data_IF_171937682755
#
_entry.id   IF_171937682755
#
_cell.length_a   1.000
_cell.length_b   1.000
_cell.length_c   1.000
_cell.angle_alpha   90.00
_cell.angle_beta   90.00
_cell.angle_gamma   90.00
#
_symmetry.space_group_name_H-M   'P 1'
#
loop_
_entity.id
_entity.type
_entity.pdbx_description
1 polymer ?
#
# COMPACT_ATOMS: atom_id res chain seq x y z
N UNK A 1 -12.59 -1.53 -15.08
CA UNK A 1 -12.36 -1.61 -13.57
C UNK A 1 -10.76 -1.78 -12.99
N UNK A 2 -10.64 -0.73 -12.13
CA UNK A 2 -9.07 -0.87 -10.80
C UNK A 2 -9.51 -2.20 -10.09
N UNK A 3 -8.28 -3.26 -10.47
CA UNK A 3 -8.41 -4.23 -9.73
C UNK A 3 -7.65 -3.80 -7.96
N UNK A 4 -8.62 -4.15 -7.37
CA UNK A 4 -7.98 -3.50 -5.45
C UNK A 4 -7.04 -4.62 -5.10
N UNK A 5 -6.51 -4.24 -4.71
CA UNK A 5 -5.31 -5.30 -4.17
C UNK A 5 -4.92 -5.29 -2.88
N UNK A 6 -5.75 -6.29 -1.84
CA UNK A 6 -5.05 -6.21 -0.16
C UNK A 6 -3.90 -5.85 0.08
N UNK A 7 -3.21 -5.66 1.30
CA UNK A 7 -1.78 -5.53 1.72
C UNK A 7 -1.33 -6.61 1.94
N UNK A 8 -1.53 -8.05 2.25
CA UNK A 8 -1.74 -9.07 2.14
C UNK A 8 -1.31 -9.59 0.70
N UNK A 9 -2.70 -9.45 -0.27
CA UNK A 9 -2.20 -9.77 -2.12
C UNK A 9 -0.54 -9.40 -2.13
N UNK A 10 0.08 -7.93 -1.77
CA UNK A 10 1.30 -7.54 -1.99
C UNK A 10 1.91 -8.12 -1.36
N UNK A 11 2.05 -8.54 -0.39
CA UNK A 11 2.79 -9.07 0.64
C UNK A 11 3.45 -10.48 -0.30
N UNK A 12 2.55 -11.41 -0.28
CA UNK A 12 2.43 -12.56 -0.80
C UNK A 12 3.18 -11.95 -2.41
N UNK A 13 2.99 -11.76 -3.10
CA UNK A 13 3.22 -10.85 -4.32
C UNK A 13 4.82 -10.85 -4.62
N UNK A 14 5.10 -9.95 -3.10
CA UNK A 14 6.20 -9.26 -2.98
C UNK A 14 7.70 -10.51 -2.76
N UNK A 15 6.58 -11.38 -1.80
CA UNK A 15 7.73 -12.74 -1.27
C UNK A 15 7.64 -13.60 -2.29
N UNK A 16 6.59 -13.80 -2.94
CA UNK A 16 6.74 -14.67 -4.29
C UNK A 16 8.36 -14.20 -5.43
N UNK A 17 8.18 -12.91 -5.23
CA UNK A 17 8.91 -12.14 -6.20
C UNK A 17 10.37 -12.10 -5.89
N UNK A 18 10.76 -11.33 -4.37
CA UNK A 18 11.69 -11.04 -4.30
C UNK A 18 12.60 -12.51 -3.80
N UNK A 19 11.93 -13.71 -3.67
CA UNK A 19 12.44 -15.25 -3.82
C UNK A 19 12.49 -15.87 -4.88
N UNK A 20 12.29 -15.71 -5.98
CA UNK A 20 11.44 -15.80 -7.54
C UNK A 20 12.59 -17.32 -7.55
N UNK A 21 13.73 -17.11 -7.15
CA UNK A 21 14.98 -18.60 -6.62
C UNK A 21 15.49 -19.04 -5.90
N UNK A 22 14.02 -18.76 -4.99
CA UNK A 22 13.95 -19.59 -3.85
C UNK A 22 12.83 -20.15 -3.40
N UNK A 23 12.88 -21.39 -2.78
CA UNK A 23 11.32 -21.91 -2.73
C UNK A 23 10.74 -21.18 -1.08
N UNK A 24 9.84 -19.88 -1.64
CA UNK A 24 9.05 -19.87 -0.23
C UNK A 24 7.96 -21.27 -0.15
N UNK A 25 8.12 -21.32 1.05
CA UNK A 25 7.48 -22.24 1.01
C UNK A 25 6.02 -21.96 2.59
N UNK A 26 4.75 -21.68 2.08
CA UNK A 26 3.67 -21.29 2.66
C UNK A 26 3.40 -22.76 3.47
N UNK A 27 3.37 -22.66 4.26
CA UNK A 27 2.88 -24.03 5.47
C UNK A 27 1.81 -23.46 6.45
N UNK A 28 1.51 -24.59 6.25
CA UNK A 28 -0.35 -24.73 7.48
C UNK A 28 0.43 -25.11 8.65
N UNK A 29 0.37 -24.60 10.01
CA UNK A 29 0.48 -25.85 10.77
C UNK A 29 -0.36 -27.15 10.97
N UNK A 30 0.28 -27.92 11.61
CA UNK A 30 -0.45 -29.07 11.77
C UNK A 30 -0.91 -29.90 13.10
N UNK A 31 -0.28 -29.17 14.42
CA UNK A 31 -0.80 -29.03 15.48
C UNK A 31 -0.25 -28.03 16.26
N UNK A 32 -0.86 -27.88 17.68
CA UNK A 32 -0.23 -26.84 18.48
C UNK A 32 0.60 -27.02 18.93
N UNK A 33 1.38 -25.61 18.70
CA UNK A 33 2.45 -24.94 19.26
C UNK A 33 2.33 -25.39 21.16
N UNK A 34 3.84 -24.55 21.36
CA UNK A 34 4.06 -24.84 23.04
C UNK A 34 3.44 -23.72 23.59
N UNK A 35 2.39 -23.43 24.57
CA UNK A 35 1.63 -22.21 24.83
C UNK A 35 2.76 -20.94 25.21
N UNK A 36 3.88 -20.82 25.46
CA UNK A 36 4.51 -19.50 25.50
C UNK A 36 4.64 -19.50 24.34
N UNK A 37 4.28 -19.76 22.83
CA UNK A 37 4.44 -19.62 21.35
C UNK A 37 5.76 -19.55 20.96
N UNK A 38 6.93 -20.24 21.80
CA UNK A 38 8.15 -20.12 20.93
C UNK A 38 8.43 -21.32 20.20
N UNK A 39 7.02 -22.26 20.20
CA UNK A 39 7.46 -23.89 19.25
C UNK A 39 6.15 -23.26 18.41
N UNK A 40 6.71 -24.07 17.37
CA UNK A 40 5.48 -24.35 15.67
C UNK A 40 5.53 -25.39 15.12
N UNK A 41 4.46 -26.34 15.09
CA UNK A 41 5.12 -27.62 14.26
C UNK A 41 3.96 -27.73 12.93
N UNK A 42 4.87 -28.12 12.05
CA UNK A 42 4.13 -28.33 10.64
C UNK A 42 4.66 -29.45 10.16
N UNK A 43 3.76 -30.06 10.25
CA UNK A 43 3.54 -31.69 10.05
C UNK A 43 3.85 -31.56 8.34
N UNK A 44 3.93 -30.90 7.46
CA UNK A 44 4.39 -31.38 6.35
C UNK A 44 6.39 -30.84 6.20
N UNK A 45 6.67 -30.37 6.79
CA UNK A 45 8.15 -30.44 6.99
C UNK A 45 8.69 -31.85 8.48
N UNK A 46 7.50 -32.62 8.59
CA UNK A 46 8.02 -33.77 9.65
C UNK A 46 8.91 -34.86 8.76
N UNK A 47 9.59 -34.92 8.11
CA UNK A 47 10.51 -35.64 7.45
C UNK A 47 10.66 -36.92 8.73
N UNK A 48 11.03 -38.25 8.38
CA UNK A 48 11.73 -39.50 9.46
C UNK A 48 12.69 -38.92 10.09
N UNK A 49 13.07 -40.03 10.70
CA UNK A 49 14.56 -39.59 11.77
C UNK A 49 15.39 -39.13 11.37
N UNK A 50 15.56 -39.42 9.70
CA UNK A 50 16.63 -39.08 9.37
C UNK A 50 16.45 -37.56 7.94
N UNK A 51 15.87 -36.93 8.12
CA UNK A 51 15.23 -36.49 6.49
C UNK A 51 15.01 -34.74 6.40
N UNK A 52 15.46 -33.74 7.79
CA UNK A 52 16.29 -32.45 7.27
C UNK A 52 17.06 -32.35 7.81
N UNK A 53 18.31 -31.89 7.08
CA UNK A 53 19.35 -31.76 7.78
C UNK A 53 19.40 -29.95 8.04
N UNK A 54 19.30 -30.06 10.10
CA UNK A 54 18.80 -28.90 10.30
C UNK A 54 18.71 -27.77 10.32
N UNK A 55 20.18 -27.38 9.30
CA UNK A 55 20.42 -26.08 8.48
C UNK A 55 19.92 -25.54 7.75
N UNK A 56 18.43 -25.97 6.79
CA UNK A 56 17.90 -25.34 6.06
C UNK A 56 17.01 -24.02 6.02
N UNK A 57 16.71 -24.36 7.98
CA UNK A 57 15.46 -23.20 8.28
C UNK A 57 15.76 -22.34 9.49
N UNK A 58 17.35 -22.78 9.64
CA UNK A 58 17.83 -21.83 10.22
C UNK A 58 17.72 -20.54 9.73
N UNK A 59 18.00 -19.39 10.64
CA UNK A 59 18.16 -18.20 10.36
C UNK A 59 16.83 -17.60 9.98
N UNK A 60 15.93 -18.32 9.60
CA UNK A 60 14.83 -18.28 8.81
C UNK A 60 13.83 -17.15 9.46
N UNK A 61 13.41 -16.08 8.55
CA UNK A 61 12.27 -15.56 9.53
C UNK A 61 10.82 -15.96 8.95
N UNK A 62 10.03 -16.36 10.21
CA UNK A 62 8.95 -16.44 9.82
C UNK A 62 7.68 -15.60 9.93
N UNK A 63 6.71 -15.54 8.98
CA UNK A 63 5.93 -14.40 9.18
C UNK A 63 4.41 -15.33 9.60
N UNK A 64 3.63 -14.82 10.66
CA UNK A 64 2.24 -15.47 10.46
C UNK A 64 1.04 -14.70 9.92
N UNK A 65 0.78 -15.07 8.35
CA UNK A 65 -0.05 -14.16 7.82
C UNK A 65 -1.83 -14.43 7.99
N UNK A 66 -2.23 -15.68 8.71
CA UNK A 66 -3.33 -16.05 8.86
C UNK A 66 -4.28 -16.60 9.74
N UNK A 67 -5.28 -16.61 9.87
CA UNK A 67 -5.32 -18.55 10.30
C UNK A 67 -6.81 -18.89 9.67
N UNK A 68 -6.49 -20.20 9.19
CA UNK A 68 -7.75 -20.64 8.29
C UNK A 68 -8.69 -21.66 8.78
N UNK A 69 -10.10 -21.59 8.67
CA UNK A 69 -10.39 -22.58 9.46
C UNK A 69 -12.05 -22.49 8.80
N UNK A 70 -13.00 -24.16 8.95
CA UNK A 70 -14.41 -24.31 8.76
C UNK A 70 -15.10 -23.87 10.41
N UNK A 71 -15.41 -23.10 10.20
CA UNK A 71 -16.66 -23.08 11.84
C UNK A 71 -17.58 -24.22 12.32
N UNK A 72 -17.77 -24.00 13.10
CA UNK A 72 -18.59 -25.22 13.96
C UNK A 72 -20.07 -24.75 14.53
N UNK A 73 -20.51 -23.42 14.61
CA UNK A 73 -21.66 -22.76 14.69
C UNK A 73 -22.07 -21.11 14.32
N UNK A 74 -22.65 -20.53 14.37
CA UNK A 74 -22.33 -19.11 14.12
C UNK A 74 -23.89 -18.28 14.86
N UNK A 75 -24.01 -17.41 15.00
CA UNK A 75 -25.04 -16.86 15.23
C UNK A 75 -24.91 -15.39 14.72
N UNK A 76 -25.61 -13.91 14.74
CA UNK A 76 -26.18 -12.94 13.75
C UNK A 76 -24.99 -12.47 13.71
N UNK A 77 -24.06 -12.14 15.16
CA UNK A 77 -22.85 -11.30 15.41
C UNK A 77 -21.71 -12.27 15.80
N UNK A 78 -22.15 -13.64 16.02
CA UNK A 78 -20.30 -14.27 16.20
C UNK A 78 -20.49 -15.69 15.45
N UNK A 79 -18.81 -16.05 15.73
CA UNK A 79 -18.77 -17.66 14.41
C UNK A 79 -18.18 -17.91 15.99
N UNK A 80 -18.25 -19.69 15.79
CA UNK A 80 -17.58 -20.84 16.67
C UNK A 80 -16.92 -20.97 16.08
N UNK A 81 -15.71 -20.76 16.39
CA UNK A 81 -14.27 -20.84 15.38
C UNK A 81 -13.99 -22.80 15.78
N UNK A 82 -12.63 -22.98 14.60
CA UNK A 82 -12.53 -24.90 15.15
C UNK A 82 -12.25 -25.03 16.48
N UNK A 83 -12.79 -26.11 17.25
CA UNK A 83 -11.73 -26.68 18.14
C UNK A 83 -10.13 -26.83 17.88
N UNK A 84 -9.53 -27.46 16.76
CA UNK A 84 -8.05 -27.35 16.66
C UNK A 84 -7.23 -25.64 16.58
N UNK A 85 -8.16 -25.03 17.07
CA UNK A 85 -7.00 -23.33 16.79
C UNK A 85 -7.19 -23.78 18.14
N UNK A 86 -7.35 -24.16 19.53
CA UNK A 86 -7.02 -23.96 20.94
C UNK A 86 -7.88 -22.78 21.43
N UNK A 87 -7.40 -22.79 22.84
CA UNK A 87 -7.80 -21.77 23.43
C UNK A 87 -6.89 -20.46 23.42
N UNK A 88 -7.63 -19.58 22.71
CA UNK A 88 -6.29 -18.22 22.41
C UNK A 88 -6.46 -17.12 23.78
N UNK A 89 -7.23 -17.52 25.02
CA UNK A 89 -7.00 -16.46 25.87
C UNK A 89 -8.25 -15.53 25.64
N UNK A 90 -9.09 -14.50 26.73
CA UNK A 90 -9.77 -13.90 26.18
C UNK A 90 -9.38 -12.80 25.29
N UNK A 91 -10.52 -12.32 24.21
CA UNK A 91 -9.98 -10.81 23.75
C UNK A 91 -8.61 -10.78 23.07
N UNK A 92 -7.71 -11.81 22.90
CA UNK A 92 -6.52 -11.96 22.19
C UNK A 92 -7.13 -11.81 20.38
N UNK A 93 -8.16 -12.15 19.83
CA UNK A 93 -8.45 -11.83 18.61
C UNK A 93 -9.16 -10.46 18.43
N UNK A 94 -9.31 -9.48 19.09
CA UNK A 94 -9.66 -8.06 19.28
C UNK A 94 -8.92 -7.57 18.41
N UNK A 95 -10.01 -6.46 17.63
CA UNK A 95 -9.63 -5.49 16.37
C UNK A 95 -8.64 -7.04 15.20
N UNK A 96 -9.02 -7.86 15.29
CA UNK A 96 -8.42 -8.71 14.02
C UNK A 96 -9.43 -8.54 13.15
N UNK A 97 -9.16 -9.00 11.28
CA UNK A 97 -10.26 -8.94 10.69
C UNK A 97 -10.86 -10.58 10.19
N UNK A 98 -12.11 -10.70 10.68
CA UNK A 98 -12.55 -12.09 10.20
C UNK A 98 -13.05 -12.22 8.57
N UNK A 99 -12.62 -12.97 7.69
CA UNK A 99 -13.62 -13.05 6.85
C UNK A 99 -14.20 -14.60 6.43
N UNK A 100 -15.19 -14.34 5.51
CA UNK A 100 -15.84 -15.48 5.27
C UNK A 100 -15.68 -16.21 4.27
N UNK A 101 -14.70 -16.94 3.50
CA UNK A 101 -14.25 -16.87 2.07
C UNK A 101 -15.11 -18.24 1.25
N UNK A 102 -15.67 -18.95 2.34
CA UNK A 102 -16.93 -19.75 1.22
C UNK A 102 -17.89 -20.76 2.39
N UNK A 103 -18.71 -21.21 1.51
CA UNK A 103 -20.25 -21.64 2.45
C UNK A 103 -21.12 -20.20 2.82
N UNK A 104 -22.40 -20.40 3.69
CA UNK A 104 -22.68 -19.35 4.27
C UNK A 104 -22.28 -18.23 4.38
N UNK A 105 -22.97 -17.02 4.52
CA UNK A 105 -22.46 -16.01 4.88
C UNK A 105 -20.90 -15.25 4.13
N UNK A 106 -20.48 -16.42 2.69
CA UNK A 106 -19.22 -16.00 2.10
C UNK A 106 -19.41 -14.56 1.38
N UNK A 107 -17.88 -14.04 1.54
CA UNK A 107 -17.86 -12.37 0.91
C UNK A 107 -17.92 -11.94 2.72
N UNK A 108 -18.45 -12.03 3.42
CA UNK A 108 -18.78 -11.13 4.28
C UNK A 108 -17.16 -10.91 4.90
N UNK A 109 -16.85 -9.65 5.40
CA UNK A 109 -16.01 -9.11 5.76
C UNK A 109 -16.14 -8.10 7.54
N UNK A 110 -15.58 -8.78 8.74
CA UNK A 110 -16.33 -7.60 9.63
C UNK A 110 -14.77 -7.95 10.61
N UNK A 111 -14.72 -7.05 11.62
CA UNK A 111 -13.96 -6.47 13.01
C UNK A 111 -14.47 -7.18 14.07
N UNK A 112 -13.41 -8.40 14.41
CA UNK A 112 -14.16 -9.29 15.99
C UNK A 112 -13.62 -8.02 17.09
N UNK A 113 -14.87 -7.96 17.48
CA UNK A 113 -15.06 -7.31 18.55
C UNK A 113 -14.33 -7.87 19.80
N UNK A 114 -14.45 -9.17 20.54
CA UNK A 114 -14.35 -9.91 21.60
C UNK A 114 -13.82 -11.22 21.37
N UNK A 115 -13.55 -12.30 22.18
CA UNK A 115 -13.07 -13.56 21.68
C UNK A 115 -13.54 -13.96 23.31
N UNK A 116 -14.04 -15.49 23.26
CA UNK A 116 -14.39 -16.02 24.65
C UNK A 116 -12.44 -16.75 24.44
N UNK A 117 -12.14 -17.17 26.01
CA UNK A 117 -11.55 -17.99 26.33
C UNK A 117 -11.92 -19.54 26.09
N UNK A 118 -12.01 -20.23 25.26
CA UNK A 118 -12.75 -21.61 25.16
C UNK A 118 -12.58 -22.15 24.24
N UNK A 119 -12.57 -23.57 24.00
CA UNK A 119 -12.39 -24.34 22.91
C UNK A 119 -13.44 -25.36 22.78
N UNK A 120 -14.34 -25.00 21.49
CA UNK A 120 -14.05 -24.03 20.74
C UNK A 120 -14.20 -22.64 20.83
N UNK A 121 -13.24 -21.76 20.31
CA UNK A 121 -13.41 -20.52 20.76
C UNK A 121 -14.70 -19.82 20.03
N UNK A 122 -15.26 -18.65 20.29
CA UNK A 122 -16.46 -18.05 19.66
C UNK A 122 -15.64 -16.36 19.61
N UNK A 123 -15.82 -16.32 18.63
CA UNK A 123 -15.47 -14.92 17.95
C UNK A 123 -16.49 -13.92 18.02
N UNK A 124 -16.97 -12.90 18.82
CA UNK A 124 -18.02 -11.90 18.26
C UNK A 124 -17.23 -10.88 17.54
N UNK A 125 -18.56 -10.55 16.47
CA UNK A 125 -17.97 -9.59 15.21
C UNK A 125 -18.46 -8.19 15.59
N UNK A 126 -18.03 -6.73 15.09
CA UNK A 126 -18.50 -5.49 15.09
C UNK A 126 -19.86 -5.11 14.96
N UNK A 127 -20.08 -5.64 13.96
CA UNK A 127 -21.18 -5.73 12.76
C UNK A 127 -21.82 -7.34 12.77
N UNK A 128 -23.38 -7.15 12.37
CA UNK A 128 -23.82 -8.78 12.01
C UNK A 128 -23.17 -8.98 10.77
N UNK A 129 -22.90 -10.53 10.62
CA UNK A 129 -23.09 -11.25 9.37
C UNK A 129 -24.37 -11.10 8.34
N UNK A 130 -24.28 -10.62 6.76
CA UNK A 130 -25.07 -10.56 5.99
C UNK A 130 -25.96 -11.93 5.94
N UNK A 131 -25.46 -13.44 6.75
CA UNK A 131 -26.80 -14.37 7.20
C UNK A 131 -25.59 -14.94 8.10
N UNK A 132 -26.33 -15.85 9.22
CA UNK A 132 -25.37 -16.97 10.30
C UNK A 132 -25.08 -17.74 9.45
N UNK A 133 -23.31 -17.43 10.22
CA UNK A 133 -22.40 -18.38 9.52
C UNK A 133 -22.81 -19.60 10.16
N UNK A 134 -22.60 -20.46 9.65
CA UNK A 134 -22.32 -21.89 9.97
C UNK A 134 -21.60 -23.11 9.82
N UNK A 135 -21.65 -24.67 9.83
CA UNK A 135 -20.89 -25.88 9.84
C UNK A 135 -20.38 -25.30 8.61
N UNK A 136 -20.78 -24.75 7.04
CA UNK A 136 -20.39 -24.59 5.87
C UNK A 136 -19.43 -23.54 6.17
N UNK A 137 -19.32 -22.48 6.57
CA UNK A 137 -18.56 -21.41 6.92
C UNK A 137 -17.10 -21.21 6.86
N UNK A 138 -16.57 -21.41 5.37
CA UNK A 138 -15.11 -20.93 5.78
C UNK A 138 -14.35 -19.76 6.14
N UNK A 139 -13.64 -19.64 7.06
CA UNK A 139 -12.90 -18.39 7.71
C UNK A 139 -11.59 -18.24 6.99
N UNK A 140 -11.11 -16.70 7.60
CA UNK A 140 -9.80 -16.47 7.44
C UNK A 140 -9.67 -15.15 8.40
N UNK A 141 -8.62 -15.64 9.48
CA UNK A 141 -8.66 -14.57 10.04
C UNK A 141 -7.29 -13.46 10.11
N UNK A 142 -7.38 -12.26 9.87
CA UNK A 142 -6.33 -11.85 9.59
C UNK A 142 -5.40 -10.89 11.04
N UNK A 143 -4.02 -11.62 11.59
CA UNK A 143 -3.92 -10.21 12.67
C UNK A 143 -4.32 -9.15 12.42
N UNK A 144 -4.46 -7.69 13.30
CA UNK A 144 -4.18 -6.67 12.99
C UNK A 144 -3.32 -5.99 13.30
N UNK A 145 -2.25 -4.85 12.60
CA UNK A 145 -0.89 -4.80 12.24
C UNK A 145 -1.05 -3.02 12.63
N UNK A 146 -1.40 -2.78 14.02
CA UNK A 146 -1.51 -1.20 13.43
C UNK A 146 -0.61 -0.67 15.10
N UNK A 147 -0.59 -2.01 15.84
CA UNK A 147 0.22 -1.90 17.20
C UNK A 147 1.58 -2.16 17.10
N UNK A 148 2.60 -1.72 17.73
CA UNK A 148 4.02 -2.64 17.57
C UNK A 148 4.07 -4.03 18.76
N UNK A 149 3.28 -4.41 19.52
CA UNK A 149 3.04 -5.28 20.07
C UNK A 149 2.26 -6.64 18.34
N UNK A 150 1.45 -6.14 18.50
CA UNK A 150 0.77 -6.96 16.93
C UNK A 150 2.35 -7.30 15.82
N UNK A 151 2.99 -6.23 15.64
CA UNK A 151 4.08 -6.64 14.47
C UNK A 151 5.06 -8.12 15.30
N UNK A 152 5.09 -8.18 16.52
CA UNK A 152 5.78 -9.25 17.17
C UNK A 152 5.29 -10.46 16.85
N UNK A 153 3.65 -10.06 17.41
CA UNK A 153 3.07 -11.82 16.93
C UNK A 153 2.86 -12.10 15.66
N UNK A 154 3.40 -11.39 14.28
CA UNK A 154 3.36 -11.78 12.79
C UNK A 154 4.84 -12.19 12.69
N UNK A 155 6.29 -11.80 13.38
CA UNK A 155 6.99 -12.38 12.96
C UNK A 155 8.05 -12.79 13.94
N UNK A 156 9.05 -13.62 13.63
CA UNK A 156 9.62 -14.53 14.39
C UNK A 156 10.94 -14.72 13.85
N UNK A 157 12.04 -15.52 14.09
CA UNK A 157 13.28 -16.04 13.53
C UNK A 157 13.20 -17.31 14.51
N UNK A 158 13.34 -18.45 13.67
CA UNK A 158 13.98 -20.15 13.93
C UNK A 158 15.22 -19.67 14.55
N UNK A 159 15.68 -20.10 15.57
CA UNK A 159 16.88 -20.46 16.33
C UNK A 159 17.91 -21.03 15.84
N UNK A 160 19.25 -21.21 16.04
CA UNK A 160 20.37 -21.47 15.65
C UNK A 160 20.61 -23.48 15.88
N UNK A 161 21.23 -23.94 15.31
CA UNK A 161 20.98 -25.30 15.03
C UNK A 161 20.75 -25.94 16.87
N UNK A 162 19.62 -26.87 16.44
CA UNK A 162 18.99 -27.54 17.74
C UNK A 162 17.50 -27.16 17.69
N UNK A 163 16.87 -25.97 17.01
CA UNK A 163 15.68 -25.22 16.62
C UNK A 163 15.04 -26.18 16.33
N UNK A 164 14.90 -26.89 15.19
CA UNK A 164 13.89 -27.60 14.45
C UNK A 164 14.74 -29.21 14.84
N UNK A 165 13.46 -29.94 15.41
CA UNK A 165 13.09 -31.45 16.25
C UNK A 165 12.63 -32.06 14.59
N UNK A 166 13.18 -32.68 13.71
CA UNK A 166 13.01 -33.32 12.49
C UNK A 166 11.78 -34.11 12.70
N UNK A 167 11.95 -35.15 13.70
CA UNK A 167 10.97 -35.89 13.82
C UNK A 167 9.05 -36.01 14.09
N UNK A 168 9.21 -34.31 14.47
CA UNK A 168 7.68 -33.73 15.23
C UNK A 168 7.56 -32.97 14.41
N UNK A 169 8.81 -32.25 13.25
CA UNK A 169 8.05 -30.83 12.46
C UNK A 169 8.10 -29.66 13.19
N UNK A 170 8.94 -29.77 14.60
CA UNK A 170 8.93 -28.63 15.90
C UNK A 170 9.79 -27.80 15.64
N UNK A 171 9.30 -26.24 14.88
CA UNK A 171 10.74 -25.30 15.09
C UNK A 171 10.52 -24.31 16.40
N UNK A 172 11.44 -24.17 16.85
CA UNK A 172 11.64 -23.28 18.02
C UNK A 172 11.78 -21.75 17.28
N UNK A 173 11.66 -21.06 17.80
CA UNK A 173 11.21 -19.75 17.24
C UNK A 173 11.87 -18.38 18.60
N UNK A 174 12.49 -17.38 17.80
CA UNK A 174 12.29 -15.72 18.81
C UNK A 174 12.84 -15.13 18.31
N UNK A 175 11.91 -13.88 18.77
CA UNK A 175 10.64 -13.83 19.98
C UNK A 175 9.29 -14.41 19.86
N UNK A 176 9.20 -15.38 20.94
CA UNK A 176 8.08 -16.49 20.86
C UNK A 176 7.07 -15.23 19.48
N UNK A 177 5.66 -15.77 19.37
CA UNK A 177 4.65 -14.80 18.82
C UNK A 177 3.49 -14.74 19.64
N UNK A 178 3.46 -14.93 21.02
CA UNK A 178 3.26 -14.63 22.43
C UNK A 178 3.41 -12.56 22.62
N UNK A 179 4.03 -11.83 21.71
CA UNK A 179 4.53 -10.36 22.34
C UNK A 179 3.41 -9.65 22.86
N UNK A 180 3.73 -9.25 24.68
CA UNK A 180 3.19 -8.61 25.79
C UNK A 180 1.74 -8.99 25.67
N UNK A 181 0.79 -10.05 24.85
CA UNK A 181 -0.14 -10.54 25.07
C UNK A 181 0.02 -12.02 25.53
N UNK A 182 -0.01 -12.18 26.82
CA UNK A 182 0.03 -13.45 28.08
C UNK A 182 -0.11 -14.46 27.30
N UNK A 183 0.51 -15.29 27.00
CA UNK A 183 0.68 -17.08 27.41
C UNK A 183 -0.23 -17.70 25.75
N UNK A 184 -1.22 -16.81 25.47
CA UNK A 184 -2.52 -17.29 24.40
C UNK A 184 -2.43 -17.37 23.11
N UNK A 185 -1.91 -16.94 22.53
CA UNK A 185 -1.37 -17.23 20.82
C UNK A 185 -0.75 -18.65 20.67
N UNK A 186 -1.67 -19.36 21.39
CA UNK A 186 -1.40 -21.03 20.97
C UNK A 186 -1.26 -21.00 19.23
N UNK A 187 -0.67 -21.23 18.14
CA UNK A 187 -0.32 -21.39 17.25
C UNK A 187 -0.73 -22.83 16.89
N UNK A 188 -2.24 -22.55 17.01
CA UNK A 188 -3.11 -23.86 16.96
C UNK A 188 -3.11 -24.08 15.26
N UNK A 189 -3.48 -25.82 15.00
CA UNK A 189 -4.00 -26.21 13.88
C UNK A 189 -4.69 -24.99 12.61
N UNK A 190 -3.37 -24.94 11.53
CA UNK A 190 -4.21 -24.33 10.41
C UNK A 190 -4.17 -22.73 10.16
N UNK A 191 -2.94 -22.24 10.97
CA UNK A 191 -2.45 -21.29 11.01
C UNK A 191 -1.31 -21.06 9.80
N UNK A 192 -1.05 -20.05 9.03
CA UNK A 192 -0.95 -19.88 7.90
C UNK A 192 0.51 -19.11 8.25
N UNK A 193 1.64 -19.66 7.67
CA UNK A 193 3.00 -19.11 7.28
C UNK A 193 3.71 -18.53 6.38
N UNK A 194 4.76 -17.44 6.58
CA UNK A 194 5.23 -17.64 5.40
C UNK A 194 6.89 -17.78 6.02
N UNK A 195 7.70 -18.25 5.39
CA UNK A 195 9.15 -18.53 5.35
C UNK A 195 10.03 -17.62 4.46
N UNK A 196 10.76 -17.04 5.36
CA UNK A 196 11.89 -15.61 4.42
C UNK A 196 13.18 -16.05 4.77
N UNK A 197 14.01 -16.54 4.45
CA UNK A 197 15.54 -16.85 3.96
C UNK A 197 16.12 -15.90 4.52
N UNK A 198 17.02 -15.57 5.13
CA UNK A 198 18.02 -14.25 5.09
C UNK A 198 17.03 -13.16 5.61
N UNK A 199 16.73 -12.98 5.26
CA UNK A 199 15.96 -11.31 5.32
C UNK A 199 14.41 -11.03 6.62
N UNK A 200 14.46 -10.20 6.99
CA UNK A 200 13.52 -10.06 8.06
C UNK A 200 12.53 -9.15 7.15
N UNK A 201 10.92 -9.83 7.57
CA UNK A 201 9.88 -8.95 7.03
C UNK A 201 9.36 -7.11 7.29
N UNK A 202 10.37 -6.72 7.86
CA UNK A 202 10.46 -5.12 7.80
C UNK A 202 11.13 -4.73 7.11
N UNK A 203 12.24 -5.47 6.38
CA UNK A 203 13.00 -4.99 4.90
C UNK A 203 12.00 -5.21 3.53
N UNK A 204 11.22 -6.38 3.68
CA UNK A 204 10.48 -6.38 3.01
C UNK A 204 9.22 -5.54 2.71
N UNK A 205 8.30 -4.82 3.82
CA UNK A 205 7.30 -3.50 4.10
C UNK A 205 8.29 -2.60 3.54
N UNK A 206 9.70 -1.99 3.71
CA UNK A 206 10.26 -0.61 3.32
C UNK A 206 10.57 -0.84 1.83
N UNK A 207 10.63 -2.44 1.28
CA UNK A 207 10.63 -2.60 -0.69
C UNK A 207 9.49 -2.43 -1.00
N UNK A 208 8.31 -2.89 -0.50
CA UNK A 208 6.93 -2.13 -0.77
C UNK A 208 6.77 -1.46 -1.07
N UNK A 209 7.02 -0.28 -0.13
CA UNK A 209 7.04 1.21 0.73
C UNK A 209 7.99 2.07 -0.78
N UNK A 210 8.79 1.37 -0.78
CA UNK A 210 9.99 2.09 -1.90
C UNK A 210 9.23 1.94 -3.24
N UNK A 211 8.80 0.60 -3.57
CA UNK A 211 8.64 0.26 -4.88
C UNK A 211 6.60 1.09 -5.06
N UNK A 212 5.88 1.23 -4.08
CA UNK A 212 4.80 1.87 -4.34
C UNK A 212 4.85 3.54 -3.98
N UNK A 213 5.95 4.04 -3.45
CA UNK A 213 6.66 5.44 -3.90
C UNK A 213 7.32 5.43 -5.45
N UNK A 214 8.01 4.45 -5.73
CA UNK A 214 8.66 4.94 -7.01
C UNK A 214 7.72 5.12 -7.85
N UNK A 215 6.45 4.12 -8.14
CA UNK A 215 5.05 3.61 -8.45
C UNK A 215 4.50 5.10 -8.52
N UNK A 216 4.56 5.89 -7.30
CA UNK A 216 3.74 7.32 -7.32
C UNK A 216 4.74 8.46 -7.73
N UNK A 217 5.71 8.24 -8.69
CA UNK A 217 6.48 9.16 -8.75
C UNK A 217 5.96 10.06 -9.09
N UNK A 218 6.08 11.39 -8.86
CA UNK A 218 5.08 12.96 -9.56
C UNK A 218 6.03 12.62 -10.89
N UNK A 219 5.20 12.29 -12.17
CA UNK A 219 5.58 12.73 -13.50
C UNK A 219 5.27 14.04 -13.37
N UNK A 220 6.75 14.72 -13.44
CA UNK A 220 6.73 16.22 -13.68
C UNK A 220 6.72 16.11 -14.98
N UNK A 221 5.71 16.56 -15.89
CA UNK A 221 5.40 16.79 -17.14
C UNK A 221 6.45 17.83 -17.35
N UNK A 222 7.72 18.23 -17.91
CA UNK A 222 7.93 19.55 -17.79
C UNK A 222 7.46 20.09 -19.25
N UNK A 223 6.94 21.67 -19.17
CA UNK A 223 6.27 22.74 -20.05
C UNK A 223 6.62 22.26 -21.37
N UNK A 224 8.75 21.61 -21.45
CA UNK A 224 8.56 21.66 -22.62
C UNK A 224 8.98 20.24 -23.15
N UNK A 225 7.75 19.73 -22.69
CA UNK A 225 6.98 18.89 -24.00
C UNK A 225 5.44 19.15 -24.26
N UNK A 226 5.33 20.40 -23.96
CA UNK A 226 3.84 20.72 -24.72
C UNK A 226 5.03 21.24 -25.85
N UNK A 227 4.35 21.24 -26.87
CA UNK A 227 4.78 21.74 -28.22
C UNK A 227 5.28 23.41 -28.07
N UNK A 228 6.76 23.52 -28.20
CA UNK A 228 7.49 24.63 -28.18
C UNK A 228 7.40 25.17 -26.74
N UNK A 229 7.16 24.33 -25.57
CA UNK A 229 7.20 24.64 -24.17
C UNK A 229 9.18 24.99 -23.82
N UNK A 230 9.91 25.12 -24.28
CA UNK A 230 11.39 25.74 -24.35
C UNK A 230 11.28 27.25 -24.81
N UNK A 231 10.26 27.72 -25.61
CA UNK A 231 9.96 28.73 -25.94
C UNK A 231 10.62 29.11 -27.36
N UNK A 232 12.29 28.02 -27.95
CA UNK A 232 13.06 28.52 -28.66
C UNK A 232 12.57 28.74 -30.26
N UNK A 233 11.36 27.91 -30.23
CA UNK A 233 10.89 28.07 -32.25
C UNK A 233 10.88 29.06 -32.43
N UNK A 234 11.12 30.02 -33.53
CA UNK A 234 10.97 30.84 -34.32
C UNK A 234 9.59 31.26 -34.98
N UNK A 235 8.69 31.39 -34.17
CA UNK A 235 7.78 32.38 -34.56
C UNK A 235 6.96 33.28 -33.53
N UNK A 236 6.12 34.36 -34.35
CA UNK A 236 5.89 35.83 -33.70
C UNK A 236 4.61 35.75 -33.23
N UNK A 237 4.53 35.55 -31.73
CA UNK A 237 3.27 35.34 -31.41
C UNK A 237 2.65 36.73 -32.14
N UNK A 238 1.23 36.45 -32.11
CA UNK A 238 0.09 37.05 -33.08
C UNK A 238 -1.35 36.89 -33.01
N UNK A 239 -1.88 37.29 -33.78
CA UNK A 239 -3.63 37.01 -33.62
C UNK A 239 -4.12 36.21 -34.57
N UNK A 240 -3.59 35.37 -35.68
CA UNK A 240 -4.04 34.42 -36.60
C UNK A 240 -3.75 32.98 -36.13
N UNK A 241 -4.27 32.00 -36.48
CA UNK A 241 -4.47 30.91 -35.83
C UNK A 241 -3.18 30.13 -36.64
N UNK A 242 -1.79 30.11 -36.86
CA UNK A 242 -0.01 30.19 -37.50
C UNK A 242 0.58 30.11 -36.14
N UNK A 243 -0.06 30.44 -34.71
CA UNK A 243 0.09 29.93 -33.70
C UNK A 243 -0.28 28.31 -33.31
N UNK A 244 0.98 27.25 -33.72
CA UNK A 244 -0.36 25.96 -33.40
C UNK A 244 0.37 25.67 -31.77
N UNK A 245 1.03 26.44 -31.27
CA UNK A 245 1.50 25.38 -30.00
C UNK A 245 1.14 26.86 -28.47
N UNK A 246 1.06 27.78 -28.31
CA UNK A 246 1.03 29.01 -27.49
C UNK A 246 -0.03 30.15 -28.03
N UNK A 247 -1.22 30.61 -27.80
CA UNK A 247 -1.92 31.89 -27.74
C UNK A 247 -2.44 32.46 -26.94
N UNK A 248 -2.55 33.78 -26.97
CA UNK A 248 -3.43 34.58 -26.38
C UNK A 248 -4.91 34.76 -25.69
N UNK A 249 -5.21 35.10 -24.43
CA UNK A 249 -6.96 34.52 -24.22
C UNK A 249 -6.98 36.02 -23.82
N UNK A 250 -8.09 36.34 -24.45
CA UNK A 250 -9.08 37.55 -24.59
C UNK A 250 -8.31 38.74 -25.16
N UNK A 251 -8.42 40.16 -25.24
CA UNK A 251 -8.30 40.99 -25.56
C UNK A 251 -7.95 42.23 -24.42
N UNK A 252 -6.84 43.56 -24.10
CA UNK A 252 -5.61 42.62 -25.09
C UNK A 252 -4.41 42.37 -24.26
N UNK A 253 -3.99 41.06 -24.16
CA UNK A 253 -2.91 40.24 -24.01
C UNK A 253 -2.31 40.40 -24.80
N UNK A 254 -1.18 41.74 -25.00
CA UNK A 254 0.04 41.77 -25.83
C UNK A 254 1.09 40.53 -25.52
N UNK A 255 1.17 39.31 -26.04
CA UNK A 255 1.90 38.78 -25.57
C UNK A 255 3.15 38.61 -26.17
N UNK A 256 4.47 38.63 -26.13
CA UNK A 256 5.55 38.70 -27.53
C UNK A 256 6.34 37.30 -27.26
N UNK A 257 7.00 36.62 -28.00
CA UNK A 257 8.47 36.13 -27.32
C UNK A 257 9.68 37.12 -27.57
N UNK A 258 10.31 37.04 -26.38
CA UNK A 258 11.45 38.05 -26.18
C UNK A 258 12.39 37.50 -25.72
N UNK A 259 13.51 37.34 -26.34
CA UNK A 259 15.22 37.24 -26.00
C UNK A 259 16.01 38.10 -25.31
N UNK A 260 15.34 39.36 -25.41
CA UNK A 260 16.02 40.45 -24.20
C UNK A 260 16.13 40.73 -22.99
N UNK A 261 17.12 41.26 -22.68
CA UNK A 261 17.20 41.41 -20.73
C UNK A 261 16.35 39.85 -19.64
N UNK A 262 17.27 38.88 -20.89
CA UNK A 262 16.93 36.95 -20.30
C UNK A 262 17.09 37.32 -18.96
N UNK A 263 16.20 37.20 -18.30
CA UNK A 263 16.26 36.42 -16.26
C UNK A 263 15.71 35.19 -16.08
N UNK A 264 15.90 34.27 -16.83
CA UNK A 264 15.85 33.22 -16.56
C UNK A 264 16.91 32.40 -16.64
N UNK A 265 16.80 31.16 -15.88
CA UNK A 265 18.33 30.51 -16.05
C UNK A 265 18.54 29.54 -16.85
N UNK A 266 17.60 28.92 -17.96
CA UNK A 266 17.62 28.12 -18.29
C UNK A 266 17.14 27.71 -19.90
N UNK A 267 16.69 28.66 -20.57
CA UNK A 267 16.36 28.84 -22.12
C UNK A 267 16.49 30.22 -22.70
N UNK A 268 17.12 30.72 -23.79
CA UNK A 268 17.33 31.30 -24.85
C UNK A 268 15.91 32.64 -24.82
N UNK A 269 15.25 32.38 -24.90
CA UNK A 269 13.59 32.75 -25.44
C UNK A 269 12.38 32.77 -24.00
N UNK A 270 11.73 33.89 -23.76
CA UNK A 270 10.71 33.83 -23.10
C UNK A 270 9.25 34.27 -23.20
N UNK A 271 8.28 33.96 -22.66
CA UNK A 271 6.71 34.63 -23.37
C UNK A 271 7.24 36.11 -22.91
N UNK A 272 6.75 36.85 -22.65
CA UNK A 272 6.23 38.22 -22.29
C UNK A 272 5.21 38.62 -22.83
N UNK A 273 4.44 38.64 -21.46
CA UNK A 273 3.24 39.22 -21.23
C UNK A 273 3.31 40.68 -20.91
N UNK A 274 2.78 41.46 -22.15
CA UNK A 274 2.80 42.51 -21.82
C UNK A 274 1.69 43.63 -21.30
N UNK A 275 1.37 43.84 -20.00
CA UNK A 275 0.76 45.30 -19.32
C UNK A 275 -0.82 44.97 -19.36
N UNK A 276 -1.45 45.63 -18.27
CA UNK A 276 -2.86 45.87 -18.09
C UNK A 276 -3.89 43.98 -18.28
N UNK A 277 -3.34 43.27 -18.33
CA UNK A 277 -4.26 42.18 -17.78
C UNK A 277 -5.22 41.80 -16.92
N UNK A 278 -5.84 42.05 -16.89
CA UNK A 278 -7.24 41.13 -15.94
C UNK A 278 -7.23 40.07 -15.69
N UNK A 279 -7.68 39.48 -14.85
CA UNK A 279 -7.70 38.00 -13.91
C UNK A 279 -7.95 37.14 -15.11
N UNK A 280 -8.67 37.41 -16.25
CA UNK A 280 -9.22 36.61 -17.31
C UNK A 280 -7.98 36.96 -18.61
N UNK A 281 -7.25 37.40 -18.67
CA UNK A 281 -6.06 38.05 -19.76
C UNK A 281 -5.24 37.16 -19.37
N UNK A 282 -4.36 36.56 -20.24
CA UNK A 282 -3.40 35.44 -20.50
C UNK A 282 -2.51 34.96 -21.60
N UNK A 283 -2.26 33.81 -21.35
CA UNK A 283 -1.66 32.79 -22.31
C UNK A 283 -1.98 31.51 -21.90
N UNK A 284 -2.77 30.93 -23.14
CA UNK A 284 -2.98 29.52 -22.92
C UNK A 284 -2.08 28.48 -23.89
N UNK A 285 -1.60 27.33 -23.35
CA UNK A 285 -1.15 26.52 -24.57
C UNK A 285 -2.21 25.24 -25.23
N UNK A 286 -1.15 24.91 -26.16
CA UNK A 286 -1.87 23.48 -26.93
C UNK A 286 -2.11 22.42 -25.63
N UNK A 287 -3.37 21.98 -25.92
CA UNK A 287 -4.23 21.23 -25.13
C UNK A 287 -3.07 20.10 -24.51
N UNK A 288 -2.90 19.47 -23.52
CA UNK A 288 -2.50 18.68 -23.06
C UNK A 288 -3.59 17.29 -22.21
N UNK A 289 -3.57 16.37 -23.24
CA UNK A 289 -4.62 15.69 -22.72
C UNK A 289 -4.34 14.58 -21.10
N UNK A 290 -5.34 14.60 -20.43
CA UNK A 290 -5.07 14.16 -19.26
C UNK A 290 -6.00 12.97 -18.73
N UNK A 291 -6.12 12.33 -18.48
CA UNK A 291 -6.85 10.97 -17.97
C UNK A 291 -7.64 11.25 -16.40
N UNK A 292 -9.11 11.07 -17.09
CA UNK A 292 -9.51 11.03 -15.20
C UNK A 292 -9.44 10.74 -14.13
N UNK A 293 -8.96 11.33 -13.06
CA UNK A 293 -8.36 11.16 -11.90
C UNK A 293 -6.93 10.78 -12.25
N UNK A 294 -6.27 11.47 -12.69
CA UNK A 294 -4.59 11.84 -12.97
C UNK A 294 -4.15 12.68 -12.26
N UNK A 295 -3.72 12.96 -11.29
CA UNK A 295 -2.74 13.82 -10.63
C UNK A 295 -1.82 14.29 -11.34
N UNK A 296 -1.65 15.28 -12.34
CA UNK A 296 -0.67 16.21 -12.57
C UNK A 296 -0.20 16.79 -12.56
N UNK A 297 1.49 16.97 -12.14
CA UNK A 297 1.66 18.22 -11.26
C UNK A 297 2.37 19.36 -12.56
N UNK A 298 2.41 20.03 -12.69
CA UNK A 298 2.47 21.40 -13.41
C UNK A 298 3.27 22.24 -12.64
N UNK A 299 4.25 22.94 -13.64
CA UNK A 299 5.61 24.12 -13.20
C UNK A 299 5.75 24.56 -14.14
N UNK A 300 5.81 26.04 -13.71
CA UNK A 300 5.99 27.17 -14.54
C UNK A 300 6.54 28.15 -14.21
N UNK A 301 8.10 28.58 -14.49
CA UNK A 301 8.80 29.62 -14.31
C UNK A 301 8.34 30.82 -14.20
N UNK A 302 7.38 31.77 -13.63
CA UNK A 302 7.47 32.94 -13.83
C UNK A 302 8.16 34.07 -13.41
N UNK A 303 8.42 35.80 -13.72
CA UNK A 303 9.08 36.11 -13.09
C UNK A 303 8.26 37.77 -14.00
N UNK A 304 8.01 38.64 -12.70
CA UNK A 304 7.52 39.78 -12.94
C UNK A 304 8.74 40.50 -13.19
N UNK A 305 8.92 41.64 -14.24
CA UNK A 305 10.00 42.79 -14.34
C UNK A 305 9.46 43.90 -13.48
N UNK A 306 9.72 43.95 -11.99
CA UNK A 306 9.49 45.70 -11.58
C UNK A 306 9.35 46.73 -12.14
N UNK A 307 8.31 47.07 -12.37
CA UNK A 307 8.55 48.87 -12.37
C UNK A 307 9.35 49.37 -11.37
N UNK A 308 10.01 50.36 -11.40
CA UNK A 308 11.11 50.28 -10.02
C UNK A 308 9.87 51.23 -9.13
N UNK A 309 8.65 51.17 -8.76
CA UNK A 309 8.15 51.32 -7.55
C UNK A 309 6.87 50.49 -7.63
N UNK A 310 6.73 48.94 -7.99
CA UNK A 310 5.82 48.22 -7.68
C UNK A 310 6.07 47.20 -6.85
N UNK A 311 5.20 47.48 -5.73
CA UNK A 311 5.28 46.49 -4.89
C UNK A 311 4.26 44.89 -4.83
N UNK A 312 3.58 45.13 -5.77
CA UNK A 312 2.25 44.10 -6.12
C UNK A 312 2.09 42.68 -6.17
N UNK A 313 2.03 42.25 -5.50
CA UNK A 313 2.09 40.80 -5.63
C UNK A 313 1.17 40.35 -7.07
N UNK A 314 1.66 39.25 -7.85
CA UNK A 314 0.67 38.90 -8.88
C UNK A 314 0.35 37.53 -8.94
N UNK A 315 -1.30 37.30 -9.42
CA UNK A 315 -1.47 35.83 -9.52
C UNK A 315 -1.58 35.01 -10.62
N UNK A 316 -0.58 33.65 -10.44
CA UNK A 316 -0.62 32.94 -11.63
C UNK A 316 -1.80 31.59 -11.40
N UNK A 317 -2.98 31.98 -12.24
CA UNK A 317 -4.11 31.24 -12.21
C UNK A 317 -3.92 30.31 -13.75
N UNK A 318 -3.83 28.74 -13.45
CA UNK A 318 -4.34 27.95 -14.60
C UNK A 318 -5.73 27.52 -14.72
N UNK A 319 -6.12 27.78 -15.87
CA UNK A 319 -7.77 27.44 -16.48
C UNK A 319 -7.57 26.04 -17.43
N UNK A 320 -9.00 25.69 -17.16
CA UNK A 320 -9.19 24.62 -18.03
C UNK A 320 -9.27 24.86 -19.35
N UNK A 321 -9.63 24.00 -20.40
CA UNK A 321 -9.59 24.04 -21.89
C UNK A 321 -10.60 24.98 -22.37
N UNK A 322 -11.41 25.50 -21.75
CA UNK A 322 -13.01 26.58 -21.91
C UNK A 322 -12.49 27.49 -21.34
N UNK A 323 -11.69 28.49 -20.98
CA UNK A 323 -11.57 29.33 -19.71
C UNK A 323 -12.32 29.51 -19.03
N UNK A 324 -12.96 28.80 -18.43
CA UNK A 324 -14.25 28.72 -17.86
C UNK A 324 -14.28 28.48 -16.16
N UNK A 325 -13.54 27.87 -15.61
CA UNK A 325 -13.08 27.37 -14.46
C UNK A 325 -11.15 27.13 -14.14
N UNK A 326 -11.33 28.52 -13.13
CA UNK A 326 -9.63 28.23 -12.24
C UNK A 326 -9.41 26.82 -11.47
N UNK A 327 -8.56 26.12 -12.29
CA UNK A 327 -7.90 25.11 -11.80
C UNK A 327 -7.46 24.92 -10.30
N UNK A 328 -6.32 26.23 -10.26
CA UNK A 328 -5.42 26.77 -9.13
C UNK A 328 -5.40 28.24 -9.31
N UNK A 329 -4.63 28.66 -8.34
CA UNK A 329 -4.61 30.15 -8.35
C UNK A 329 -3.51 30.17 -7.29
N UNK A 330 -2.26 30.51 -7.48
CA UNK A 330 -0.89 30.70 -6.70
C UNK A 330 -0.39 32.35 -6.59
N UNK A 331 -0.71 33.25 -5.92
CA UNK A 331 -0.50 34.55 -5.25
C UNK A 331 0.95 34.51 -5.08
N UNK A 332 2.06 34.90 -6.04
CA UNK A 332 3.38 35.53 -6.10
C UNK A 332 4.09 36.61 -5.46
#
# INVERSE_FOLDING_TARGET
>A
MPKEYTRDDIILALAIEAFADQDIVDLTTTAAGAADGTTVIFGDIAYGSSGATTTSFHDTYMHLRRFTGLATAGGASTITLRTSMGDPGVNVLANFIIKITAGTSSGDTRTIASNTSANPTVATVSAAFSSTPDTTSFYEIYPSGDASSSQIIRSTKALHTGSFTVASGTITVAPGFNGDLGVNMLMGIGAEMLFYQGERFTLHRSAVNRVLRNMRYPAFLPVTLIPDGDQEGSYTIGTTPSFTEWSGVDAPTTAAKSSTSYPFPFGRQYINVVTAATDNEGIQSATVAVDPDENMNVAVLVQKTPAATETATFDVIFYDVTNSTDLKTVTV
#
